data_IF_091796136809
#
_entry.id   IF_091796136809
#
_cell.length_a   1.000
_cell.length_b   1.000
_cell.length_c   1.000
_cell.angle_alpha   90.00
_cell.angle_beta   90.00
_cell.angle_gamma   90.00
#
_symmetry.space_group_name_H-M   'P 1'
#
loop_
_entity.id
_entity.type
_entity.pdbx_description
1 polymer ?
#
# COMPACT_ATOMS: atom_id res chain seq x y z
N UNK A 1 7.82 11.37 1.23
CA UNK A 1 8.18 10.34 0.16
C UNK A 1 6.78 10.21 -0.94
N UNK A 2 6.96 11.23 -2.49
CA UNK A 2 6.01 10.69 -3.23
C UNK A 2 6.05 9.43 -3.59
N UNK A 3 5.60 8.07 -3.60
CA UNK A 3 5.10 6.91 -3.59
C UNK A 3 5.22 6.61 -5.05
N UNK A 4 4.89 7.46 -6.32
CA UNK A 4 4.66 7.80 -7.64
C UNK A 4 6.71 7.70 -8.54
N UNK A 5 7.34 8.59 -7.50
CA UNK A 5 8.41 9.16 -8.16
C UNK A 5 9.61 8.00 -7.06
N UNK A 6 9.29 6.91 -6.99
CA UNK A 6 10.48 6.06 -5.98
C UNK A 6 10.62 4.82 -7.10
N UNK A 7 9.84 4.58 -8.01
CA UNK A 7 9.78 3.43 -9.10
C UNK A 7 11.27 3.99 -9.87
N UNK A 8 12.37 3.76 -9.10
CA UNK A 8 13.46 3.73 -9.53
C UNK A 8 13.78 3.53 -11.08
N UNK A 9 14.60 4.02 -12.10
CA UNK A 9 14.97 3.60 -13.53
C UNK A 9 15.20 2.29 -13.91
N UNK A 10 15.65 1.27 -12.40
CA UNK A 10 16.22 0.38 -12.71
C UNK A 10 14.81 -0.73 -13.38
N UNK A 11 15.39 -1.88 -13.59
CA UNK A 11 14.52 -2.93 -14.35
C UNK A 11 13.71 -3.58 -12.57
N UNK A 12 12.69 -4.37 -12.70
CA UNK A 12 11.52 -4.93 -11.92
C UNK A 12 12.63 -5.76 -11.01
N UNK A 13 13.29 -6.73 -11.61
CA UNK A 13 14.17 -7.35 -10.44
C UNK A 13 14.51 -6.47 -9.82
N UNK A 14 15.53 -5.69 -10.15
CA UNK A 14 16.55 -4.80 -8.98
C UNK A 14 15.35 -4.17 -8.66
N UNK A 15 14.37 -3.32 -8.76
CA UNK A 15 13.37 -2.56 -7.77
C UNK A 15 13.36 -3.54 -6.67
N UNK A 16 12.68 -5.01 -6.67
CA UNK A 16 12.57 -5.59 -5.85
C UNK A 16 13.78 -6.00 -5.01
N UNK A 17 14.69 -7.01 -5.68
CA UNK A 17 15.97 -7.29 -4.72
C UNK A 17 16.47 -5.86 -4.35
N UNK A 18 16.19 -4.89 -4.08
CA UNK A 18 16.85 -3.42 -3.89
C UNK A 18 16.90 -3.87 -2.45
N UNK A 19 16.29 -4.00 -1.66
CA UNK A 19 15.90 -4.38 0.08
C UNK A 19 16.81 -5.23 0.48
N UNK A 20 16.34 -6.42 0.01
CA UNK A 20 17.44 -7.96 0.61
C UNK A 20 18.55 -7.63 0.20
N UNK A 21 19.39 -6.95 -1.07
CA UNK A 21 20.73 -6.90 -1.21
C UNK A 21 21.36 -5.98 -0.26
N UNK A 22 20.30 -4.52 0.39
CA UNK A 22 20.84 -4.23 1.05
C UNK A 22 21.05 -4.35 3.09
N UNK A 23 20.24 -5.49 3.25
CA UNK A 23 20.41 -6.28 4.36
C UNK A 23 21.07 -7.39 4.04
N UNK A 24 22.02 -7.59 3.14
CA UNK A 24 23.30 -8.59 2.76
C UNK A 24 22.94 -9.63 2.57
N UNK A 25 21.73 -10.12 1.74
CA UNK A 25 21.25 -11.11 1.11
C UNK A 25 22.16 -11.16 -0.36
N UNK A 26 23.02 -12.17 -0.81
CA UNK A 26 24.29 -11.57 -1.99
C UNK A 26 23.78 -13.10 -2.07
N UNK A 27 23.72 -14.09 -2.03
CA UNK A 27 22.97 -15.56 -2.96
C UNK A 27 21.90 -15.16 -3.90
N UNK A 28 22.41 -15.85 -5.67
CA UNK A 28 21.32 -15.08 -6.32
C UNK A 28 20.06 -15.88 -5.96
N UNK A 29 20.26 -17.33 -5.61
CA UNK A 29 18.93 -18.31 -5.72
C UNK A 29 18.12 -17.52 -5.10
N UNK A 30 18.49 -17.46 -3.49
CA UNK A 30 17.69 -17.10 -2.36
C UNK A 30 16.82 -15.50 -2.97
N UNK A 31 17.50 -14.41 -3.49
CA UNK A 31 17.15 -13.25 -4.06
C UNK A 31 16.04 -13.51 -5.20
N UNK A 32 16.36 -14.54 -5.97
CA UNK A 32 15.25 -14.80 -7.19
C UNK A 32 14.04 -15.56 -6.86
N UNK A 33 14.57 -16.44 -4.61
CA UNK A 33 12.83 -16.88 -4.52
C UNK A 33 12.65 -15.35 -3.56
N UNK A 34 13.18 -14.67 -3.04
CA UNK A 34 12.40 -13.32 -2.52
C UNK A 34 11.80 -12.62 -3.59
N UNK A 35 12.57 -12.64 -4.73
CA UNK A 35 11.95 -11.31 -6.14
C UNK A 35 10.37 -12.12 -6.24
N UNK A 36 10.63 -13.16 -6.96
CA UNK A 36 9.39 -13.91 -7.17
C UNK A 36 8.23 -14.07 -6.28
N UNK A 37 8.66 -14.54 -4.33
CA UNK A 37 7.60 -14.81 -3.93
C UNK A 37 6.89 -13.24 -3.12
N UNK A 38 8.13 -12.39 -3.06
CA UNK A 38 7.30 -10.98 -3.13
C UNK A 38 6.79 -10.21 -4.29
N UNK A 39 6.93 -10.76 -5.46
CA UNK A 39 5.84 -10.13 -6.49
C UNK A 39 4.70 -11.10 -6.69
N UNK A 40 4.88 -12.13 -6.10
CA UNK A 40 3.42 -13.44 -6.15
C UNK A 40 2.42 -12.64 -4.85
N UNK A 41 3.22 -12.34 -4.04
CA UNK A 41 2.42 -11.93 -2.72
C UNK A 41 1.72 -10.35 -2.95
N UNK A 42 2.45 -9.14 -3.66
CA UNK A 42 1.85 -8.26 -4.44
C UNK A 42 0.77 -7.98 -5.27
N UNK A 43 0.46 -9.87 -5.96
CA UNK A 43 -0.39 -10.20 -7.16
C UNK A 43 0.04 -9.34 -7.80
N UNK A 44 1.39 -9.35 -8.44
CA UNK A 44 2.13 -8.66 -9.70
C UNK A 44 2.62 -9.73 -10.76
N UNK A 45 3.68 -10.66 -10.09
CA UNK A 45 4.29 -12.09 -11.08
C UNK A 45 3.69 -12.35 -12.37
N UNK A 46 2.46 -12.68 -12.46
CA UNK A 46 2.35 -13.36 -13.48
C UNK A 46 1.62 -12.22 -14.90
N UNK A 47 1.65 -11.32 -14.43
CA UNK A 47 1.55 -9.89 -15.15
C UNK A 47 2.77 -9.37 -15.71
N UNK A 48 3.78 -9.79 -14.87
CA UNK A 48 5.40 -9.10 -14.85
C UNK A 48 6.99 -10.11 -15.32
N UNK A 49 6.06 -11.57 -14.78
CA UNK A 49 7.12 -12.56 -15.00
C UNK A 49 8.22 -12.73 -16.15
N UNK A 50 7.97 -12.16 -17.56
CA UNK A 50 8.27 -12.73 -18.92
C UNK A 50 9.22 -11.25 -19.21
N UNK A 51 9.36 -10.30 -18.28
CA UNK A 51 10.35 -9.12 -18.52
C UNK A 51 10.33 -8.73 -16.80
N UNK A 52 11.05 -9.56 -16.28
CA UNK A 52 11.77 -8.86 -14.93
C UNK A 52 12.87 -7.95 -15.12
N UNK A 53 13.66 -7.76 -16.12
CA UNK A 53 14.37 -7.54 -16.53
C UNK A 53 14.24 -5.80 -17.54
N UNK A 54 13.21 -5.61 -17.71
CA UNK A 54 12.59 -4.36 -18.48
C UNK A 54 12.81 -3.33 -17.20
N UNK A 55 12.17 -1.97 -17.78
CA UNK A 55 12.31 -1.00 -16.89
C UNK A 55 10.76 -0.82 -16.20
N UNK A 56 11.09 -0.66 -15.13
CA UNK A 56 10.26 -0.68 -14.70
C UNK A 56 9.07 0.69 -14.93
N UNK A 57 9.68 1.74 -15.26
CA UNK A 57 9.04 3.12 -15.73
C UNK A 57 7.84 2.38 -16.85
N UNK A 58 7.90 1.26 -17.75
CA UNK A 58 6.97 1.12 -18.42
C UNK A 58 5.44 0.23 -17.89
N UNK A 59 5.77 0.08 -16.18
CA UNK A 59 4.37 -0.14 -15.99
C UNK A 59 2.82 0.84 -15.83
N UNK A 60 1.74 0.13 -15.72
CA UNK A 60 0.72 1.04 -15.52
C UNK A 60 0.84 1.57 -13.80
N UNK A 61 0.20 2.30 -13.55
CA UNK A 61 -0.18 3.32 -12.48
C UNK A 61 -0.21 1.89 -11.56
N UNK A 62 -1.10 1.31 -11.43
CA UNK A 62 -1.48 -0.10 -10.47
C UNK A 62 -0.39 -0.65 -10.34
N UNK A 63 0.01 -1.05 -11.41
CA UNK A 63 1.14 -2.08 -11.52
C UNK A 63 2.61 -1.40 -10.80
N UNK A 64 2.91 -0.66 -10.58
CA UNK A 64 3.77 -0.14 -10.14
C UNK A 64 3.82 0.41 -8.75
N UNK A 65 2.55 0.28 -8.63
CA UNK A 65 2.34 0.69 -6.73
C UNK A 65 2.07 -0.78 -6.20
N UNK A 66 1.70 -1.91 -6.90
CA UNK A 66 1.98 -2.97 -6.57
C UNK A 66 3.42 -3.69 -6.45
N UNK A 67 4.21 -2.88 -7.13
CA UNK A 67 5.68 -3.32 -7.31
C UNK A 67 6.07 -2.57 -6.06
N UNK A 68 6.09 -1.79 -5.43
CA UNK A 68 6.18 -0.62 -4.76
C UNK A 68 5.94 -1.75 -2.94
N UNK A 69 4.86 -2.18 -3.30
CA UNK A 69 4.31 -3.11 -1.92
C UNK A 69 5.42 -4.22 -2.38
N UNK A 70 5.14 -5.09 -3.47
CA UNK A 70 6.64 -6.30 -3.48
C UNK A 70 8.01 -5.18 -2.70
N UNK A 71 8.31 -4.48 -3.28
CA UNK A 71 9.09 -3.72 -2.95
C UNK A 71 9.50 -3.86 -1.26
N UNK A 72 8.44 -3.69 -0.71
CA UNK A 72 8.52 -3.23 0.72
C UNK A 72 8.35 -4.68 1.36
N UNK A 73 7.38 -5.87 0.69
CA UNK A 73 7.21 -7.12 1.10
C UNK A 73 8.45 -8.10 1.13
N UNK A 74 9.89 -7.84 0.39
CA UNK A 74 10.82 -8.13 0.33
C UNK A 74 11.65 -8.12 1.56
N UNK A 75 11.27 -6.99 2.42
CA UNK A 75 12.07 -7.42 3.79
C UNK A 75 11.47 -7.88 4.61
N UNK A 76 10.32 -8.40 4.76
CA UNK A 76 9.87 -8.91 5.50
C UNK A 76 9.55 -8.32 7.16
N UNK A 77 9.05 -6.79 6.33
CA UNK A 77 8.41 -5.97 7.76
C UNK A 77 7.54 -6.40 8.66
N UNK A 78 7.82 -5.82 9.80
CA UNK A 78 6.01 -6.33 11.19
C UNK A 78 5.08 -5.43 10.41
N UNK A 79 5.65 -3.84 10.41
CA UNK A 79 4.48 -3.07 9.73
C UNK A 79 5.05 -2.00 8.81
N UNK A 80 3.65 -2.43 8.26
CA UNK A 80 3.95 -1.80 6.81
C UNK A 80 2.70 -0.10 6.30
N UNK A 81 3.82 0.80 6.09
CA UNK A 81 3.25 2.22 6.35
C UNK A 81 2.54 2.75 4.65
N UNK A 82 1.56 3.09 4.37
CA UNK A 82 1.22 3.49 3.06
C UNK A 82 0.78 5.17 3.25
N UNK A 83 0.93 5.87 2.38
CA UNK A 83 0.44 7.03 2.42
C UNK A 83 0.08 7.38 1.11
N UNK A 84 -1.77 7.59 0.86
CA UNK A 84 -2.38 7.65 -0.57
C UNK A 84 -2.18 6.93 -1.62
N UNK A 85 -2.09 5.43 -0.91
CA UNK A 85 -1.73 4.18 -2.01
C UNK A 85 -2.47 4.07 -3.09
N UNK A 86 -3.52 4.89 -3.24
CA UNK A 86 -4.65 4.92 -4.44
C UNK A 86 -5.04 6.18 -5.31
N UNK A 87 -4.40 7.35 -4.82
CA UNK A 87 -4.81 8.21 -4.94
C UNK A 87 -4.82 8.95 -6.82
N UNK A 88 -3.72 8.10 -7.02
CA UNK A 88 -3.00 8.47 -8.50
C UNK A 88 -4.07 7.00 -9.29
N UNK A 89 -5.06 6.79 -9.02
CA UNK A 89 -5.25 5.05 -9.64
C UNK A 89 -6.13 5.40 -10.38
N UNK A 90 -6.79 4.51 -10.93
CA UNK A 90 -8.22 4.47 -11.96
C UNK A 90 -8.95 3.48 -10.90
N UNK A 91 -10.24 3.63 -10.92
CA UNK A 91 -11.61 2.49 -10.10
C UNK A 91 -10.99 0.79 -10.17
N UNK A 92 -10.43 0.71 -11.00
CA UNK A 92 -10.23 -0.82 -10.99
C UNK A 92 -8.77 -0.84 -10.90
N UNK A 93 -7.66 -0.14 -10.59
CA UNK A 93 -6.91 -0.43 -10.36
C UNK A 93 -6.73 -0.52 -8.85
N UNK A 94 -7.59 0.43 -8.32
CA UNK A 94 -7.74 1.17 -6.64
C UNK A 94 -8.65 -0.33 -6.35
N UNK A 95 -9.22 -1.28 -6.37
CA UNK A 95 -10.16 -2.21 -6.60
C UNK A 95 -9.16 -3.47 -6.24
N UNK A 96 -8.11 -3.63 -6.72
CA UNK A 96 -7.26 -4.52 -7.06
C UNK A 96 -6.13 -4.18 -6.11
N UNK A 97 -5.86 -3.00 -5.51
CA UNK A 97 -5.26 -2.34 -4.71
C UNK A 97 -5.77 -3.19 -3.31
N UNK A 98 -7.45 -2.58 -3.08
CA UNK A 98 -8.02 -2.89 -1.63
C UNK A 98 -8.41 -4.12 -1.35
N UNK A 99 -8.36 -5.32 -2.73
CA UNK A 99 -8.28 -6.53 -2.19
C UNK A 99 -7.00 -7.22 -1.94
N UNK A 100 -6.29 -6.46 -2.68
CA UNK A 100 -4.19 -7.27 -1.74
C UNK A 100 -4.42 -6.73 -0.69
N UNK A 101 -5.02 -5.28 -0.33
CA UNK A 101 -4.70 -5.03 1.07
C UNK A 101 -5.27 -6.13 2.11
N UNK A 102 -6.87 -6.32 2.19
CA UNK A 102 -7.29 -7.45 2.69
C UNK A 102 -6.58 -8.39 2.87
N UNK A 103 -6.19 -9.18 2.14
CA UNK A 103 -4.89 -10.07 1.94
C UNK A 103 -3.92 -10.19 3.05
N UNK A 104 -3.28 -9.17 2.40
CA UNK A 104 -1.58 -8.63 3.16
C UNK A 104 -2.58 -8.85 4.92
N UNK A 105 -3.18 -8.14 5.00
CA UNK A 105 -3.44 -7.53 6.65
C UNK A 105 -3.62 -8.73 7.83
N UNK A 106 -3.77 -10.48 7.11
CA UNK A 106 -3.94 -10.89 7.78
C UNK A 106 -2.56 -11.73 8.18
N UNK A 107 -1.31 -11.23 7.69
CA UNK A 107 0.12 -11.54 8.18
C UNK A 107 1.11 -9.98 8.67
N UNK A 108 0.69 -8.61 7.88
CA UNK A 108 0.90 -7.62 8.70
C UNK A 108 0.10 -6.51 9.44
N UNK A 109 0.68 -6.00 10.30
CA UNK A 109 0.07 -4.45 10.67
C UNK A 109 0.37 -3.61 9.60
N UNK A 110 -1.04 -3.08 8.80
CA UNK A 110 -1.10 -1.80 7.70
C UNK A 110 -1.53 -1.02 8.33
N UNK A 111 -1.03 0.34 8.22
CA UNK A 111 -0.98 1.51 8.48
C UNK A 111 -1.02 2.65 6.98
N UNK A 112 -2.33 2.94 7.11
CA UNK A 112 -2.56 3.44 5.89
C UNK A 112 -3.13 5.29 6.10
N UNK A 113 -2.43 6.21 5.71
CA UNK A 113 -3.05 7.47 5.54
C UNK A 113 -4.09 7.38 4.21
N UNK A 114 -5.17 8.19 4.25
CA UNK A 114 -5.50 8.43 3.43
C UNK A 114 -6.92 9.79 3.60
N UNK A 115 -7.08 10.12 2.64
CA UNK A 115 -8.45 11.22 2.32
C UNK A 115 -9.51 11.41 2.05
N UNK A 116 -9.71 9.63 1.71
CA UNK A 116 -10.79 8.79 0.76
C UNK A 116 -11.34 7.83 2.24
N UNK A 117 -12.35 8.64 2.37
CA UNK A 117 -13.49 8.23 3.85
C UNK A 117 -13.95 7.02 3.36
N UNK A 118 -14.61 6.70 1.93
CA UNK A 118 -15.17 5.79 1.91
C UNK A 118 -13.97 4.33 1.34
N UNK A 119 -12.52 4.90 1.13
CA UNK A 119 -11.47 3.80 1.27
C UNK A 119 -11.20 3.56 2.72
N UNK A 120 -11.42 4.21 3.39
CA UNK A 120 -10.96 3.92 4.52
C UNK A 120 -12.06 2.99 5.58
N UNK A 121 -13.22 3.62 5.16
CA UNK A 121 -14.82 2.46 5.79
C UNK A 121 -14.58 1.44 4.98
N UNK A 122 -13.87 1.09 3.96
CA UNK A 122 -13.78 -0.40 3.37
C UNK A 122 -12.32 -1.08 3.89
N UNK A 123 -11.39 -0.62 3.77
CA UNK A 123 -10.05 -1.49 3.78
C UNK A 123 -10.20 -1.52 5.32
N UNK A 124 -9.81 -0.28 6.02
CA UNK A 124 -9.94 -0.46 7.93
C UNK A 124 -10.24 -0.96 9.09
N UNK A 125 -9.66 -1.90 9.91
CA UNK A 125 -10.35 -2.16 11.22
C UNK A 125 -10.80 -1.56 12.20
N UNK A 126 -9.72 -0.34 12.45
CA UNK A 126 -9.56 0.72 12.90
C UNK A 126 -9.06 1.78 12.38
N UNK A 127 -9.95 3.33 12.67
CA UNK A 127 -9.76 4.63 11.81
C UNK A 127 -9.31 5.52 12.79
N UNK A 128 -8.53 5.75 12.77
CA UNK A 128 -7.98 7.52 13.83
C UNK A 128 -8.15 8.34 12.49
N UNK A 129 -8.89 9.96 13.00
CA UNK A 129 -9.46 11.20 12.42
C UNK A 129 -8.22 12.10 12.99
N UNK A 130 -7.57 12.62 12.07
CA UNK A 130 -6.72 13.85 12.45
C UNK A 130 -7.43 15.00 12.02
N UNK A 131 -7.37 15.85 12.58
CA UNK A 131 -7.72 17.47 12.10
C UNK A 131 -6.84 18.12 12.46
N UNK A 132 -6.46 19.30 11.66
CA UNK A 132 -5.08 19.85 12.01
C UNK A 132 -4.15 19.78 12.99
N UNK A 133 -3.68 18.40 13.06
CA UNK A 133 -2.46 17.78 13.79
C UNK A 133 -2.96 17.27 14.86
N UNK A 134 -4.49 17.41 15.37
CA UNK A 134 -4.84 16.66 16.44
C UNK A 134 -5.24 15.21 16.29
N UNK A 135 -5.15 14.46 16.75
CA UNK A 135 -6.02 13.27 17.19
C UNK A 135 -7.29 13.59 17.49
N UNK A 136 -8.36 13.61 16.78
CA UNK A 136 -9.59 13.96 17.64
C UNK A 136 -10.69 12.86 17.63
N UNK A 137 -10.25 11.68 16.87
CA UNK A 137 -10.75 10.63 17.08
C UNK A 137 -10.32 8.98 17.17
N UNK A 138 -10.32 7.97 17.76
CA UNK A 138 -9.77 6.68 17.13
C UNK A 138 -10.65 5.43 17.72
N UNK A 139 -11.24 4.50 16.95
CA UNK A 139 -12.33 4.02 16.78
C UNK A 139 -12.20 2.96 15.96
N UNK A 140 -13.18 1.66 16.39
CA UNK A 140 -13.57 0.78 15.04
C UNK A 140 -14.42 1.32 14.28
N UNK A 141 -13.43 0.82 12.90
CA UNK A 141 -14.32 1.62 11.78
C UNK A 141 -15.42 1.78 11.26
N UNK A 142 -16.19 0.41 11.48
CA UNK A 142 -17.80 1.07 11.73
C UNK A 142 -18.19 2.12 12.61
N UNK A 143 -17.79 1.91 13.88
CA UNK A 143 -18.40 2.85 14.74
C UNK A 143 -17.84 4.05 14.43
N UNK A 144 -16.81 4.84 14.05
CA UNK A 144 -16.65 6.01 13.58
C UNK A 144 -17.35 6.25 12.54
N UNK A 145 -17.70 5.50 11.46
CA UNK A 145 -18.33 6.40 10.29
C UNK A 145 -20.06 6.09 11.07
N UNK A 146 -20.47 5.07 11.60
CA UNK A 146 -21.88 5.03 12.14
C UNK A 146 -22.05 5.49 13.16
N UNK A 147 -21.38 6.45 14.32
CA UNK A 147 -21.80 6.68 15.09
C UNK A 147 -20.76 7.28 15.71
N UNK A 148 -20.68 8.69 15.38
CA UNK A 148 -19.04 8.85 15.93
C UNK A 148 -19.21 9.43 16.94
N UNK A 149 -18.32 9.76 17.58
CA UNK A 149 -18.35 10.06 18.92
C UNK A 149 -18.29 11.51 19.37
N UNK A 150 -17.25 11.90 18.44
CA UNK A 150 -16.90 13.54 17.80
C UNK A 150 -17.83 14.39 16.93
N UNK A 151 -18.42 15.46 17.53
CA UNK A 151 -19.18 16.49 16.56
C UNK A 151 -18.21 16.57 15.48
N UNK A 152 -17.06 16.73 15.47
CA UNK A 152 -16.05 16.83 14.49
C UNK A 152 -15.61 16.21 13.13
N UNK A 153 -15.86 14.97 13.87
CA UNK A 153 -15.73 13.47 13.20
C UNK A 153 -17.05 13.51 12.61
N UNK A 154 -18.30 13.55 12.74
CA UNK A 154 -19.44 14.06 12.38
C UNK A 154 -19.61 14.49 11.16
N UNK A 155 -19.36 15.97 11.34
CA UNK A 155 -19.17 16.97 10.12
C UNK A 155 -18.10 16.91 9.42
N UNK A 156 -17.26 16.26 9.49
CA UNK A 156 -16.21 15.82 8.09
C UNK A 156 -17.01 14.78 7.87
N UNK A 157 -17.60 13.45 8.36
CA UNK A 157 -17.78 12.30 7.43
C UNK A 157 -18.83 12.77 6.36
N UNK A 158 -19.97 13.76 7.15
CA UNK A 158 -21.07 14.00 6.52
C UNK A 158 -20.72 15.25 5.67
N UNK A 159 -19.39 15.86 5.32
CA UNK A 159 -19.38 16.93 4.45
C UNK A 159 -19.76 18.04 5.05
N UNK A 160 -20.01 18.33 5.96
CA UNK A 160 -20.54 19.66 6.57
C UNK A 160 -19.65 20.41 7.32
N UNK A 161 -18.12 20.37 6.84
CA UNK A 161 -16.89 21.42 6.53
C UNK A 161 -17.36 22.38 5.81
N UNK A 162 -17.95 23.12 6.51
CA UNK A 162 -17.95 24.81 5.99
C UNK A 162 -17.31 25.96 6.67
#
# INVERSE_FOLDING_TARGET
CDWSSDVCSSDLYDNVAYGPRVHGVRDKARLDDIVEGSLVRAALFDEVKDRLHESALGLSGGQQQRLCIARVLAVEPEVVLMDEPTSALDPISTAKIEALLDELKRDYTIVIVTHNMQQAGRVSDRTAFFLLGELVEYAATKELFFNPADERTENYISGRFG
#
